data_IF_760656066432
#
_entry.id   IF_760656066432
#
_cell.length_a   1.000
_cell.length_b   1.000
_cell.length_c   1.000
_cell.angle_alpha   90.00
_cell.angle_beta   90.00
_cell.angle_gamma   90.00
#
_symmetry.space_group_name_H-M   'P 1'
#
loop_
_entity.id
_entity.type
_entity.pdbx_description
1 polymer ?
#
# COMPACT_ATOMS: atom_id res chain seq x y z
N UNK A 1 -6.73 -18.33 12.76
CA UNK A 1 -6.30 -18.36 12.06
C UNK A 1 -6.90 -17.31 11.04
N UNK A 2 -6.15 -16.90 9.66
CA UNK A 2 -7.29 -16.26 9.02
C UNK A 2 -6.83 -17.01 7.37
N UNK A 3 -8.61 -17.23 7.06
CA UNK A 3 -8.53 -18.17 5.71
C UNK A 3 -8.66 -17.16 4.52
N UNK A 4 -7.83 -17.17 3.56
CA UNK A 4 -7.92 -16.06 2.64
C UNK A 4 -8.53 -17.08 1.39
N UNK A 5 -9.50 -15.86 0.72
CA UNK A 5 -10.32 -16.31 -0.21
C UNK A 5 -10.31 -15.86 -1.40
N UNK A 6 -10.50 -16.07 -2.69
CA UNK A 6 -10.76 -15.76 -4.24
C UNK A 6 -11.97 -15.92 -4.50
N UNK A 7 -12.91 -15.12 -4.65
CA UNK A 7 -14.05 -15.43 -4.77
C UNK A 7 -14.60 -16.78 -3.56
N UNK A 8 -14.97 -18.10 -4.13
CA UNK A 8 -15.64 -19.28 -3.68
C UNK A 8 -14.58 -20.08 -2.93
N UNK A 9 -13.40 -19.45 -3.90
CA UNK A 9 -12.03 -20.86 -3.78
C UNK A 9 -11.02 -20.10 -2.37
N UNK A 10 -10.97 -20.97 -1.70
CA UNK A 10 -9.97 -20.80 -0.48
C UNK A 10 -8.12 -20.82 -0.83
N UNK A 11 -7.74 -19.65 -1.13
CA UNK A 11 -6.15 -19.87 -1.93
C UNK A 11 -5.24 -20.41 -1.06
N UNK A 12 -5.33 -19.33 0.20
CA UNK A 12 -4.43 -19.52 1.69
C UNK A 12 -4.46 -19.77 3.12
N UNK A 13 -4.13 -20.16 3.90
CA UNK A 13 -4.30 -19.77 5.37
C UNK A 13 -3.35 -19.40 6.17
N UNK A 14 -3.32 -18.11 6.54
CA UNK A 14 -2.68 -18.00 7.34
C UNK A 14 -2.83 -18.41 8.62
N UNK A 15 -2.02 -19.19 9.08
CA UNK A 15 -1.92 -19.71 10.76
C UNK A 15 -0.97 -19.00 11.71
N UNK A 16 0.29 -18.15 11.26
CA UNK A 16 1.24 -17.01 12.09
C UNK A 16 0.89 -16.05 11.26
N UNK A 17 0.80 -15.03 12.12
CA UNK A 17 1.25 -13.75 11.62
C UNK A 17 2.34 -12.55 12.70
N UNK A 18 3.20 -11.90 11.99
CA UNK A 18 3.96 -10.92 13.02
C UNK A 18 2.98 -10.07 13.85
N UNK A 19 2.17 -9.33 13.43
CA UNK A 19 1.42 -8.98 14.13
C UNK A 19 -0.50 -8.85 13.49
N UNK A 20 -1.00 -8.41 14.06
CA UNK A 20 -2.43 -8.42 13.97
C UNK A 20 -3.43 -7.72 14.71
N UNK A 21 -4.41 -7.21 14.15
CA UNK A 21 -4.93 -5.91 14.94
C UNK A 21 -6.52 -6.09 14.26
N UNK A 22 -7.95 -6.50 14.98
CA UNK A 22 -9.11 -6.13 14.93
C UNK A 22 -9.45 -5.47 16.10
N UNK A 23 -10.11 -4.02 15.22
CA UNK A 23 -10.86 -3.45 15.69
C UNK A 23 -12.18 -2.89 15.34
N UNK A 24 -13.22 -2.83 16.51
CA UNK A 24 -14.31 -2.97 16.30
C UNK A 24 -15.02 -1.50 17.00
N UNK A 25 -16.01 -0.98 16.62
CA UNK A 25 -16.47 -0.30 17.59
C UNK A 25 -18.30 -0.13 17.34
N UNK A 26 -19.06 0.37 18.74
CA UNK A 26 -20.29 0.49 18.29
C UNK A 26 -20.95 1.33 17.46
N UNK A 27 -20.28 2.85 16.47
CA UNK A 27 -20.18 3.42 15.57
C UNK A 27 -20.57 2.49 14.22
N UNK A 28 -20.02 0.89 14.58
CA UNK A 28 -20.20 0.21 13.22
C UNK A 28 -18.56 0.31 12.47
N UNK A 29 -17.87 1.07 12.75
CA UNK A 29 -16.54 0.35 11.94
C UNK A 29 -15.90 -0.80 12.38
N UNK A 30 -15.77 -1.40 11.45
CA UNK A 30 -14.80 -3.21 11.87
C UNK A 30 -13.94 -3.35 10.56
N UNK A 31 -12.66 -3.30 11.11
CA UNK A 31 -11.36 -3.68 10.79
C UNK A 31 -10.19 -4.51 11.36
N UNK A 32 -9.77 -5.46 10.21
CA UNK A 32 -8.43 -6.10 10.67
C UNK A 32 -7.09 -5.85 9.98
N UNK A 33 -6.28 -5.46 10.53
CA UNK A 33 -5.18 -5.60 10.15
C UNK A 33 -3.90 -6.52 10.29
N UNK A 34 -2.77 -6.45 9.69
CA UNK A 34 -1.79 -7.72 9.94
C UNK A 34 -0.89 -7.98 8.95
N UNK A 35 0.48 -8.56 9.63
CA UNK A 35 1.51 -8.09 8.84
C UNK A 35 2.06 -9.95 8.72
N UNK A 36 2.89 -9.77 7.60
CA UNK A 36 3.26 -11.61 7.54
C UNK A 36 4.40 -11.36 7.02
N UNK A 37 5.85 -12.15 7.14
CA UNK A 37 6.63 -12.23 6.60
C UNK A 37 5.86 -12.21 4.30
N UNK A 38 6.78 -11.80 3.97
CA UNK A 38 6.63 -11.36 2.68
C UNK A 38 6.37 -12.54 1.78
N UNK A 39 7.08 -13.63 1.82
CA UNK A 39 7.32 -14.93 1.69
C UNK A 39 5.80 -15.82 1.59
N UNK A 40 5.33 -15.31 2.66
CA UNK A 40 3.67 -15.68 3.57
C UNK A 40 2.49 -14.54 2.57
N UNK A 41 2.95 -13.76 1.95
CA UNK A 41 1.97 -13.25 1.06
C UNK A 41 1.53 -13.20 0.00
N UNK A 42 3.16 -13.63 -0.75
CA UNK A 42 2.87 -13.88 -2.29
C UNK A 42 1.31 -14.55 -2.96
N UNK A 43 0.77 -14.85 -2.68
CA UNK A 43 -0.78 -14.99 -2.95
C UNK A 43 -1.60 -14.27 -2.97
N UNK A 44 -0.92 -13.08 -1.66
CA UNK A 44 -2.28 -12.09 -1.68
C UNK A 44 -2.18 -10.82 -2.77
N UNK A 45 -3.61 -10.67 -2.95
CA UNK A 45 -4.14 -9.67 -3.53
C UNK A 45 -5.10 -8.75 -3.41
N UNK A 46 -5.33 -7.60 -3.27
CA UNK A 46 -6.47 -7.02 -3.12
C UNK A 46 -7.55 -7.28 -3.61
N UNK A 47 -9.24 -7.32 -3.12
CA UNK A 47 -10.14 -7.77 -3.32
C UNK A 47 -10.18 -9.44 -3.11
N UNK A 48 -9.30 -10.30 -2.30
CA UNK A 48 -9.71 -11.09 -1.51
C UNK A 48 -9.70 -11.33 -0.30
N UNK A 49 -10.98 -12.05 -0.11
CA UNK A 49 -11.77 -11.97 1.71
C UNK A 49 -10.52 -12.94 2.68
N UNK A 50 -10.29 -12.34 4.07
CA UNK A 50 -9.97 -12.60 4.46
C UNK A 50 -10.91 -12.69 5.80
N UNK A 51 -11.30 -14.12 6.01
CA UNK A 51 -11.78 -14.66 7.20
C UNK A 51 -11.27 -15.24 8.31
N UNK A 52 -11.90 -14.50 9.46
CA UNK A 52 -12.01 -14.58 10.80
C UNK A 52 -13.14 -14.39 11.67
N UNK A 53 -12.92 -15.54 12.60
CA UNK A 53 -13.82 -15.72 13.74
C UNK A 53 -15.62 -15.75 13.07
N UNK A 54 -15.07 -15.99 11.79
CA UNK A 54 -16.86 -15.85 11.60
C UNK A 54 -17.17 -14.87 10.55
N UNK A 55 -16.64 -13.80 10.74
CA UNK A 55 -16.51 -12.31 9.77
C UNK A 55 -15.64 -12.57 8.77
N UNK A 56 -15.95 -11.91 7.31
CA UNK A 56 -15.52 -11.17 6.61
C UNK A 56 -14.53 -9.95 6.47
N UNK A 57 -13.73 -10.00 5.96
CA UNK A 57 -12.69 -8.95 5.55
C UNK A 57 -12.32 -8.59 4.13
N UNK A 58 -12.46 -7.08 3.56
CA UNK A 58 -12.05 -7.44 1.85
C UNK A 58 -10.54 -7.04 2.47
N UNK A 59 -9.71 -7.37 1.66
CA UNK A 59 -7.93 -6.74 1.51
C UNK A 59 -8.06 -5.26 0.51
N UNK A 60 -8.26 -4.34 1.48
CA UNK A 60 -8.27 -3.16 0.66
C UNK A 60 -6.99 -2.90 0.31
N UNK A 61 -5.63 -3.68 0.77
CA UNK A 61 -4.21 -2.64 0.86
C UNK A 61 -3.20 -3.79 0.86
N UNK A 62 -2.24 -3.78 0.45
CA UNK A 62 -0.96 -4.58 0.80
C UNK A 62 0.38 -3.66 0.28
N UNK A 63 0.71 -3.69 1.31
CA UNK A 63 2.21 -2.75 1.30
C UNK A 63 3.35 -3.65 1.43
N UNK A 64 4.61 -3.98 0.54
CA UNK A 64 5.63 -4.86 0.86
C UNK A 64 6.80 -3.98 1.66
N UNK A 65 7.68 -4.22 2.38
CA UNK A 65 8.37 -3.80 2.82
C UNK A 65 9.55 -4.14 3.57
N UNK A 66 10.98 -3.78 3.54
CA UNK A 66 11.99 -4.48 4.75
C UNK A 66 11.88 -3.57 5.78
N UNK A 67 12.21 -4.54 6.94
CA UNK A 67 12.25 -3.74 8.77
C UNK A 67 12.80 -4.65 8.89
N UNK A 68 14.46 -3.70 9.28
CA UNK A 68 15.48 -4.60 9.90
C UNK A 68 16.10 -5.80 9.33
N UNK A 69 15.85 -5.25 8.12
CA UNK A 69 16.45 -6.85 6.90
C UNK A 69 15.63 -7.71 6.49
N UNK A 70 14.41 -7.81 7.31
CA UNK A 70 13.39 -8.85 7.73
C UNK A 70 12.39 -8.08 6.30
N UNK A 71 12.14 -8.96 5.35
CA UNK A 71 11.26 -8.98 4.33
C UNK A 71 9.61 -9.07 4.71
N UNK A 72 8.58 -7.99 4.95
CA UNK A 72 7.33 -8.15 5.57
C UNK A 72 6.19 -7.53 4.36
N UNK A 73 5.18 -8.10 5.05
CA UNK A 73 3.99 -7.50 4.06
C UNK A 73 2.79 -6.78 5.44
N UNK A 74 2.14 -5.94 5.02
CA UNK A 74 1.46 -5.15 5.88
C UNK A 74 0.20 -5.33 5.11
N UNK A 75 -0.73 -5.90 5.66
CA UNK A 75 -2.58 -5.66 4.88
C UNK A 75 -3.44 -5.59 5.64
N UNK A 76 -4.00 -4.78 5.33
CA UNK A 76 -5.24 -3.90 5.95
C UNK A 76 -6.56 -4.55 5.28
N UNK A 77 -7.15 -4.79 6.01
CA UNK A 77 -8.84 -5.28 5.86
C UNK A 77 -10.08 -4.48 5.78
N UNK A 78 -11.08 -4.37 5.05
CA UNK A 78 -12.53 -3.29 5.66
C UNK A 78 -13.35 -4.55 5.70
N UNK A 79 -13.92 -5.03 6.68
CA UNK A 79 -14.95 -5.86 6.80
C UNK A 79 -16.56 -5.41 5.71
N UNK A 80 -16.99 -6.41 5.17
CA UNK A 80 -16.92 -6.66 3.93
C UNK A 80 -18.99 -5.78 3.85
N UNK A 81 -19.17 -5.48 5.12
CA UNK A 81 -20.16 -3.91 5.66
C UNK A 81 -19.80 -2.46 4.44
N UNK A 82 -18.41 -2.59 4.07
CA UNK A 82 -17.74 -1.39 3.58
C UNK A 82 -17.88 -1.23 1.96
N UNK A 83 -18.23 -2.88 1.52
CA UNK A 83 -19.21 -3.30 0.54
C UNK A 83 -20.57 -2.08 -0.16
N UNK A 84 -20.87 -1.29 1.31
CA UNK A 84 -21.98 -0.61 1.13
C UNK A 84 -21.70 0.89 0.62
N UNK A 85 -20.43 1.10 0.97
CA UNK A 85 -19.81 2.50 0.30
C UNK A 85 -19.91 2.50 -1.09
N UNK A 86 -19.54 1.45 -1.85
CA UNK A 86 -19.70 1.45 -3.35
C UNK A 86 -20.79 2.29 -4.76
N UNK A 87 -20.40 2.87 -4.98
CA UNK A 87 -21.65 3.46 -6.02
C UNK A 87 -22.47 3.19 -6.94
N UNK A 88 -22.22 1.03 -7.24
CA UNK A 88 -22.84 0.87 -7.44
C UNK A 88 -24.60 0.27 -6.46
N UNK A 89 -24.41 0.41 -5.42
CA UNK A 89 -25.69 0.07 -4.48
C UNK A 89 -26.13 1.88 -3.96
N UNK A 90 -25.62 2.94 -4.28
CA UNK A 90 -26.39 4.49 -3.99
C UNK A 90 -27.57 4.43 -4.53
N UNK A 91 -28.51 4.81 -3.31
CA UNK A 91 -29.78 5.34 -3.55
C UNK A 91 -30.18 6.88 -3.45
N UNK A 92 -31.17 7.54 -4.40
CA UNK A 92 -31.40 8.09 -4.34
C UNK A 92 -32.93 8.83 -4.15
N UNK A 93 -33.62 7.87 -3.71
CA UNK A 93 -34.71 7.42 -3.45
C UNK A 93 -35.29 6.63 -2.62
N UNK A 94 -35.93 6.69 -1.26
CA UNK A 94 -36.31 5.70 -0.31
C UNK A 94 -37.38 6.31 0.56
N UNK A 95 -38.25 5.94 0.82
CA UNK A 95 -39.35 6.69 1.26
C UNK A 95 -40.26 5.28 1.82
N UNK A 96 -39.92 5.16 3.19
CA UNK A 96 -40.70 3.75 3.93
C UNK A 96 -41.15 4.36 5.36
N UNK A 97 -42.16 3.76 5.17
CA UNK A 97 -43.03 4.07 6.75
C UNK A 97 -43.59 2.67 7.34
N UNK A 98 -43.20 1.74 8.13
CA UNK A 98 -43.58 0.34 8.74
C UNK A 98 -43.18 -0.12 9.88
N UNK A 99 -42.91 -1.55 9.81
CA UNK A 99 -41.84 -2.28 10.95
C UNK A 99 -40.29 -2.06 10.47
N UNK A 100 -39.62 -1.89 11.29
CA UNK A 100 -38.11 -1.99 11.04
C UNK A 100 -37.38 -2.58 10.55
N UNK A 101 -37.28 -3.91 10.69
CA UNK A 101 -37.28 -5.59 9.74
C UNK A 101 -37.60 -5.23 8.53
N UNK A 102 -38.70 -5.11 8.12
CA UNK A 102 -39.05 -4.95 6.63
C UNK A 102 -38.21 -3.76 6.47
N UNK A 103 -38.34 -2.56 7.09
CA UNK A 103 -37.75 -1.64 6.49
C UNK A 103 -36.24 -1.83 6.28
N UNK A 104 -35.81 -2.28 6.80
CA UNK A 104 -33.81 -2.73 6.89
C UNK A 104 -34.10 -3.67 5.42
N UNK A 105 -34.97 -4.56 5.71
CA UNK A 105 -35.28 -5.43 4.18
C UNK A 105 -34.69 -4.93 2.92
N UNK A 106 -35.82 -4.03 3.03
CA UNK A 106 -35.60 -3.27 1.55
C UNK A 106 -35.08 -2.42 1.10
N UNK A 107 -34.22 -1.71 2.43
CA UNK A 107 -32.95 -0.96 2.83
C UNK A 107 -31.82 -1.42 2.18
N UNK A 108 -31.63 -2.99 1.86
CA UNK A 108 -30.47 -3.85 1.99
C UNK A 108 -30.64 -4.42 0.47
N UNK A 109 -32.08 -4.10 0.02
CA UNK A 109 -32.50 -4.88 -0.86
C UNK A 109 -31.43 -5.04 -2.49
N UNK A 110 -31.09 -5.72 -3.16
CA UNK A 110 -29.97 -5.21 -4.22
C UNK A 110 -28.24 -5.77 -4.13
N UNK A 111 -28.06 -5.67 -2.56
CA UNK A 111 -26.93 -6.02 -2.09
C UNK A 111 -26.71 -7.34 -1.53
N UNK A 112 -25.88 -7.99 -1.47
CA UNK A 112 -25.40 -8.99 -0.99
C UNK A 112 -25.55 -9.28 0.70
N UNK A 113 -26.42 -7.93 1.26
CA UNK A 113 -26.70 -8.37 2.91
C UNK A 113 -27.82 -8.83 2.77
N UNK A 114 -28.20 -9.72 4.10
CA UNK A 114 -29.93 -10.04 4.65
C UNK A 114 -29.85 -9.02 5.75
N UNK A 115 -30.96 -9.75 6.62
CA UNK A 115 -31.97 -9.03 7.38
C UNK A 115 -31.45 -10.27 8.63
N UNK A 116 -31.15 -9.32 9.71
CA UNK A 116 -30.63 -11.03 10.69
C UNK A 116 -31.09 -9.83 12.10
N UNK A 117 -31.45 -9.98 13.64
CA UNK A 117 -32.02 -9.72 14.25
C UNK A 117 -32.29 -8.15 14.54
N UNK A 118 -33.46 -7.72 14.65
CA UNK A 118 -33.57 -6.66 14.94
C UNK A 118 -34.81 -6.58 16.15
N UNK A 119 -34.73 -5.74 16.98
CA UNK A 119 -34.94 -5.94 18.50
C UNK A 119 -36.09 -4.60 18.65
N UNK A 120 -35.85 -3.62 17.63
CA UNK A 120 -37.24 -2.61 17.20
C UNK A 120 -38.52 -3.20 16.65
N UNK A 121 -39.82 -3.24 17.55
CA UNK A 121 -40.83 -3.33 16.56
C UNK A 121 -41.96 -1.88 16.60
N UNK A 122 -41.41 -0.75 16.81
CA UNK A 122 -42.21 0.37 16.59
C UNK A 122 -41.77 0.84 15.47
N UNK A 123 -42.94 1.12 14.48
CA UNK A 123 -43.21 1.65 13.80
C UNK A 123 -41.57 2.98 13.27
N UNK A 124 -41.34 2.65 12.31
CA UNK A 124 -40.17 3.74 12.11
C UNK A 124 -40.52 4.39 10.66
N UNK A 125 -40.22 5.60 10.00
CA UNK A 125 -40.57 6.59 9.46
C UNK A 125 -39.18 6.89 8.55
N UNK A 126 -38.78 6.77 7.39
CA UNK A 126 -37.62 7.09 6.87
C UNK A 126 -37.59 7.40 5.40
N UNK A 127 -37.41 9.18 5.18
CA UNK A 127 -37.10 9.02 3.79
C UNK A 127 -35.96 9.56 3.57
N UNK A 128 -35.60 9.45 2.10
CA UNK A 128 -34.23 9.98 1.62
C UNK A 128 -34.64 10.58 0.05
N UNK A 129 -34.69 11.41 -0.32
CA UNK A 129 -34.64 12.37 -1.33
C UNK A 129 -33.60 13.21 -2.05
N UNK A 130 -32.27 12.72 -1.90
CA UNK A 130 -30.68 12.91 -2.59
C UNK A 130 -29.86 11.76 -2.94
N UNK A 131 -29.21 11.60 -3.63
CA UNK A 131 -27.80 10.52 -3.75
C UNK A 131 -27.29 10.49 -2.57
N UNK A 132 -27.33 9.16 -2.30
CA UNK A 132 -26.53 8.78 -1.14
C UNK A 132 -25.27 7.44 -0.74
N UNK A 133 -24.69 7.40 -0.18
CA UNK A 133 -24.37 6.00 -0.17
C UNK A 133 -25.47 4.87 0.53
N UNK A 134 -25.56 3.92 0.57
CA UNK A 134 -26.17 2.99 0.56
C UNK A 134 -25.85 2.35 2.33
N UNK A 135 -24.64 2.76 2.79
CA UNK A 135 -23.95 3.04 3.74
C UNK A 135 -24.78 3.76 5.17
N UNK A 136 -24.42 5.42 4.35
CA UNK A 136 -24.99 6.44 4.83
C UNK A 136 -26.62 5.83 5.28
N UNK A 137 -27.41 5.52 4.02
CA UNK A 137 -29.25 5.19 4.80
C UNK A 137 -29.18 4.39 5.80
N UNK A 138 -28.21 3.34 5.50
CA UNK A 138 -28.25 2.35 6.82
C UNK A 138 -27.73 2.74 8.39
N UNK A 139 -26.88 3.85 8.14
CA UNK A 139 -26.38 4.21 9.45
C UNK A 139 -27.51 4.98 10.13
N UNK A 140 -28.21 6.36 9.20
CA UNK A 140 -29.33 7.14 9.38
C UNK A 140 -30.60 6.21 9.63
N UNK A 141 -30.94 4.90 9.46
CA UNK A 141 -31.66 4.02 9.50
C UNK A 141 -31.28 3.24 11.39
N UNK A 142 -30.72 3.11 11.21
CA UNK A 142 -29.98 2.12 12.42
C UNK A 142 -30.24 3.30 13.89
N UNK A 143 -29.87 5.16 13.11
CA UNK A 143 -30.01 6.37 14.10
C UNK A 143 -31.05 6.32 14.61
N UNK A 144 -32.09 6.32 13.81
CA UNK A 144 -33.44 6.64 13.52
C UNK A 144 -34.39 5.69 14.73
N UNK A 145 -33.73 4.55 14.71
CA UNK A 145 -34.44 3.56 15.84
C UNK A 145 -33.73 3.90 17.01
N UNK A 146 -32.38 4.24 16.92
CA UNK A 146 -31.36 4.69 18.18
C UNK A 146 -30.87 3.29 18.63
N UNK A 147 -31.05 2.68 17.58
CA UNK A 147 -30.06 1.22 17.56
C UNK A 147 -28.38 0.96 17.48
N UNK A 148 -28.04 -0.29 17.94
CA UNK A 148 -26.26 -0.78 17.48
C UNK A 148 -26.17 -1.61 16.39
N UNK A 149 -25.81 -1.09 15.58
CA UNK A 149 -25.07 -2.11 14.53
C UNK A 149 -24.40 -3.39 15.00
N UNK A 150 -24.81 -4.15 14.57
CA UNK A 150 -23.77 -5.74 15.14
C UNK A 150 -23.79 -6.49 13.50
N UNK A 151 -22.36 -6.74 13.62
CA UNK A 151 -22.07 -7.50 11.71
C UNK A 151 -22.37 -8.83 12.10
N UNK A 152 -22.50 -10.11 11.46
CA UNK A 152 -22.59 -11.42 11.42
C UNK A 152 -22.44 -12.03 10.50
N UNK A 153 -21.24 -11.70 9.59
CA UNK A 153 -20.67 -11.96 8.00
C UNK A 153 -21.75 -10.76 7.14
N UNK A 154 -22.69 -11.96 6.36
CA UNK A 154 -23.42 -10.97 5.56
C UNK A 154 -24.81 -10.34 6.34
N UNK A 155 -25.16 -10.98 7.67
CA UNK A 155 -25.98 -10.21 8.37
C UNK A 155 -26.12 -9.25 9.08
N UNK A 156 -27.17 -8.46 8.79
CA UNK A 156 -27.23 -7.06 9.78
C UNK A 156 -28.00 -7.03 10.77
N UNK A 157 -28.18 -6.76 12.48
CA UNK A 157 -28.15 -7.01 13.30
C UNK A 157 -28.40 -5.77 13.84
N UNK A 158 -29.99 -5.11 14.27
CA UNK A 158 -29.88 -4.09 15.19
C UNK A 158 -30.48 -4.48 16.25
N UNK A 159 -29.43 -3.72 17.24
CA UNK A 159 -29.84 -4.44 18.79
C UNK A 159 -30.13 -3.28 19.39
N UNK A 160 -30.55 -2.82 20.68
CA UNK A 160 -31.23 -1.97 21.72
C UNK A 160 -30.40 -2.15 22.83
N UNK A 161 -28.94 -2.81 23.02
CA UNK A 161 -27.60 -3.05 23.39
C UNK A 161 -26.94 -4.29 23.21
N UNK A 162 -25.86 -3.89 22.25
CA UNK A 162 -24.86 -5.01 22.17
C UNK A 162 -24.02 -5.54 23.57
N UNK A 163 -23.45 -6.61 23.70
CA UNK A 163 -22.54 -6.60 24.94
C UNK A 163 -23.81 -7.02 26.22
N UNK A 164 -23.11 -7.57 27.47
CA UNK A 164 -23.28 -7.43 28.48
C UNK A 164 -24.07 -5.91 29.25
N UNK A 165 -25.27 -5.98 29.69
CA UNK A 165 -25.91 -5.27 30.48
C UNK A 165 -25.14 -5.01 32.13
N UNK A 166 -24.67 -6.25 32.39
CA UNK A 166 -23.77 -6.80 33.69
C UNK A 166 -22.52 -5.56 33.74
N UNK A 167 -22.33 -4.61 35.15
CA UNK A 167 -20.90 -4.03 34.74
C UNK A 167 -19.44 -5.10 35.25
N UNK A 168 -18.80 -5.62 33.87
CA UNK A 168 -17.73 -6.57 34.03
C UNK A 168 -16.74 -5.51 34.82
N UNK A 169 -16.11 -6.36 35.95
CA UNK A 169 -14.86 -5.68 36.41
C UNK A 169 -13.64 -5.61 36.00
N UNK A 170 -13.03 -4.85 35.07
CA UNK A 170 -12.17 -4.69 33.84
C UNK A 170 -10.41 -4.68 34.92
N UNK A 171 -10.67 -4.38 36.00
CA UNK A 171 -9.18 -4.42 36.81
C UNK A 171 -8.89 -4.94 37.72
N UNK A 172 -8.62 -6.23 37.84
CA UNK A 172 -7.58 -6.81 38.81
C UNK A 172 -6.50 -5.84 38.20
N UNK A 173 -5.23 -5.73 39.61
CA UNK A 173 -4.05 -4.84 39.35
C UNK A 173 -3.17 -5.48 38.65
N UNK A 174 -3.82 -6.85 38.07
CA UNK A 174 -1.88 -7.86 37.83
C UNK A 174 -2.26 -7.86 36.01
N UNK A 175 -3.28 -7.65 35.66
CA UNK A 175 -3.82 -7.95 34.20
C UNK A 175 -3.89 -6.45 33.30
N UNK A 176 -3.62 -5.09 34.31
CA UNK A 176 -3.61 -4.12 33.43
C UNK A 176 -2.39 -3.55 33.01
N UNK A 177 -1.87 -3.19 31.91
CA UNK A 177 -0.44 -2.88 31.17
C UNK A 177 -0.20 -1.25 30.94
N UNK A 178 -1.45 -1.05 30.70
CA UNK A 178 -1.81 1.06 30.46
C UNK A 178 -2.71 1.39 30.58
N UNK A 179 -3.34 2.41 31.35
CA UNK A 179 -4.08 3.35 31.72
C UNK A 179 -4.25 5.09 30.84
N UNK A 180 -5.10 5.36 30.24
CA UNK A 180 -4.91 6.58 30.37
C UNK A 180 -6.22 7.19 30.18
N UNK A 181 -6.34 8.02 30.41
CA UNK A 181 -7.66 9.51 30.40
C UNK A 181 -7.37 10.90 30.23
N UNK A 182 -8.57 11.18 29.76
CA UNK A 182 -8.38 12.41 28.57
C UNK A 182 -9.52 12.80 28.61
N UNK A 183 -9.78 13.52 29.34
CA UNK A 183 -11.18 14.74 29.62
C UNK A 183 -11.27 16.02 28.82
N UNK A 184 -12.41 15.98 28.00
CA UNK A 184 -13.32 16.85 26.65
C UNK A 184 -14.27 17.83 27.68
N UNK A 185 -13.65 19.14 28.24
CA UNK A 185 -14.90 19.70 28.76
C UNK A 185 -16.24 20.20 28.02
N UNK A 186 -14.94 20.37 26.72
CA UNK A 186 -16.55 20.84 25.54
C UNK A 186 -17.49 19.95 25.05
N UNK A 187 -17.61 18.22 25.73
CA UNK A 187 -17.91 17.37 25.09
C UNK A 187 -18.44 17.08 26.43
N UNK A 188 -17.84 17.17 27.70
CA UNK A 188 -18.66 16.60 28.71
C UNK A 188 -18.50 15.15 29.06
N UNK A 189 -17.72 14.73 28.07
CA UNK A 189 -16.85 13.27 28.28
C UNK A 189 -15.71 12.83 28.48
N UNK A 190 -15.58 11.55 29.01
CA UNK A 190 -14.45 11.09 29.73
C UNK A 190 -14.07 10.00 28.41
N UNK A 191 -12.89 9.78 27.66
CA UNK A 191 -12.38 8.73 27.40
C UNK A 191 -11.22 8.06 27.84
N UNK A 192 -11.13 7.08 27.77
CA UNK A 192 -10.68 5.95 28.60
C UNK A 192 -9.98 4.78 27.35
N UNK A 193 -8.57 4.71 27.84
CA UNK A 193 -7.82 4.09 26.69
C UNK A 193 -6.96 3.02 28.00
N UNK A 194 -7.64 2.11 27.73
CA UNK A 194 -6.85 0.75 28.64
C UNK A 194 -6.38 -0.36 27.92
N UNK A 195 -5.13 -0.68 28.45
CA UNK A 195 -4.45 -2.01 27.83
C UNK A 195 -4.12 -3.15 28.70
N UNK A 196 -5.04 -4.73 28.44
CA UNK A 196 -4.65 -5.70 29.40
C UNK A 196 -3.74 -6.32 28.81
N UNK A 197 -2.85 -7.20 29.92
CA UNK A 197 -1.66 -7.55 29.13
C UNK A 197 -2.26 -9.47 29.34
N UNK A 198 -3.99 -10.03 29.41
CA UNK A 198 -4.04 -10.92 29.53
C UNK A 198 -5.42 -10.79 28.94
N UNK A 199 -6.52 -12.10 28.20
CA UNK A 199 -7.48 -11.81 27.52
C UNK A 199 -8.76 -11.80 28.73
N UNK A 200 -9.34 -10.75 29.14
CA UNK A 200 -10.64 -10.84 29.39
C UNK A 200 -11.69 -10.87 28.42
N UNK A 201 -13.02 -11.58 29.08
CA UNK A 201 -13.91 -12.14 27.63
C UNK A 201 -14.79 -10.64 27.41
N UNK A 202 -14.12 -9.43 26.72
CA UNK A 202 -15.14 -8.27 26.32
C UNK A 202 -15.32 -8.58 25.27
N UNK A 203 -16.21 -7.91 24.78
CA UNK A 203 -16.86 -7.81 23.49
C UNK A 203 -17.36 -6.04 23.46
N UNK A 204 -17.47 -5.52 22.33
CA UNK A 204 -17.62 -4.27 22.10
C UNK A 204 -19.42 -4.24 22.65
N UNK A 205 -19.65 -3.12 23.29
CA UNK A 205 -20.51 -2.37 24.42
C UNK A 205 -21.23 -3.37 24.99
N UNK A 206 -19.73 -4.01 25.86
CA UNK A 206 -19.98 -4.47 27.38
C UNK A 206 -19.93 -2.96 28.21
N UNK A 207 -20.94 -3.26 29.51
CA UNK A 207 -21.13 -2.13 30.37
C UNK A 207 -19.40 -2.71 31.34
N UNK A 208 -18.78 -1.93 31.80
CA UNK A 208 -17.64 -2.08 32.54
C UNK A 208 -17.54 -1.48 33.89
N UNK A 209 -16.57 -2.06 34.64
CA UNK A 209 -16.24 -0.99 35.53
C UNK A 209 -14.94 -1.19 35.54
N UNK A 210 -14.18 0.07 36.00
CA UNK A 210 -12.87 0.32 36.16
C UNK A 210 -12.81 1.28 37.58
N UNK A 211 -11.67 0.39 38.46
CA UNK A 211 -10.68 0.75 39.01
C UNK A 211 -9.58 0.87 39.27
N UNK A 212 -8.89 2.05 39.15
CA UNK A 212 -7.72 2.06 39.10
C UNK A 212 -7.07 3.51 40.19
N UNK A 213 -7.00 2.91 41.23
CA UNK A 213 -6.39 3.92 42.65
C UNK A 213 -5.54 5.02 42.46
N UNK A 214 -4.03 4.01 41.61
CA UNK A 214 -2.96 5.07 41.25
C UNK A 214 -3.09 6.57 40.77
N UNK A 215 -4.46 6.23 39.58
CA UNK A 215 -5.12 7.43 39.01
C UNK A 215 -6.41 8.22 39.60
N UNK A 216 -6.99 7.24 40.69
CA UNK A 216 -8.21 7.95 41.17
C UNK A 216 -9.48 7.61 40.28
N UNK A 217 -8.99 6.25 39.49
CA UNK A 217 -10.09 6.23 38.43
C UNK A 217 -11.13 5.15 39.50
N UNK A 218 -12.33 5.47 39.07
CA UNK A 218 -13.52 4.55 39.83
C UNK A 218 -14.70 4.69 39.02
N UNK A 219 -15.06 4.21 37.85
CA UNK A 219 -16.09 4.52 37.05
C UNK A 219 -16.89 3.29 36.34
N UNK A 220 -17.98 3.61 36.09
CA UNK A 220 -18.96 2.52 35.02
C UNK A 220 -19.08 3.12 34.27
N UNK A 221 -19.01 2.34 33.18
CA UNK A 221 -18.91 3.16 31.53
C UNK A 221 -18.97 1.70 30.31
N UNK A 222 -18.89 1.92 29.48
CA UNK A 222 -19.36 0.98 28.29
C UNK A 222 -18.17 0.88 27.14
N UNK A 223 -17.89 -0.12 27.03
CA UNK A 223 -17.02 -0.41 25.77
C UNK A 223 -17.55 0.50 24.30
N UNK A 224 -16.85 1.43 23.72
CA UNK A 224 -17.44 2.07 22.55
C UNK A 224 -16.73 1.45 21.56
N UNK A 225 -15.22 1.08 21.77
CA UNK A 225 -14.50 0.37 20.43
C UNK A 225 -13.54 -0.74 21.59
N UNK A 226 -12.91 -2.30 20.51
CA UNK A 226 -12.54 -2.69 20.99
C UNK A 226 -10.97 -3.11 19.88
N UNK A 227 -10.15 -2.88 20.30
CA UNK A 227 -9.20 -3.42 19.28
C UNK A 227 -8.12 -4.26 20.31
N UNK A 228 -7.77 -5.21 19.29
CA UNK A 228 -6.97 -6.67 20.01
C UNK A 228 -6.38 -7.49 19.19
N UNK A 229 -5.14 -7.84 18.93
CA UNK A 229 -4.43 -9.32 18.17
C UNK A 229 -4.99 -10.45 18.32
N UNK A 230 -5.95 -10.62 17.34
CA UNK A 230 -6.76 -12.30 17.22
C UNK A 230 -5.74 -13.42 17.31
N UNK A 231 -4.62 -13.54 17.19
CA UNK A 231 -3.66 -14.72 17.85
C UNK A 231 -3.24 -14.46 18.86
N UNK A 232 -3.18 -13.20 19.31
CA UNK A 232 -2.40 -12.81 20.96
C UNK A 232 -2.86 -11.65 21.67
N UNK A 233 -3.77 -12.41 22.65
CA UNK A 233 -5.07 -11.78 23.00
C UNK A 233 -4.08 -10.61 24.24
N UNK A 234 -2.92 -10.59 24.12
CA UNK A 234 -2.03 -9.68 25.00
C UNK A 234 -1.66 -8.52 24.87
N UNK A 235 -2.79 -7.91 24.15
CA UNK A 235 -3.02 -6.28 24.46
C UNK A 235 -4.42 -6.14 23.53
N UNK A 236 -5.09 -5.56 24.48
CA UNK A 236 -6.54 -5.37 24.33
C UNK A 236 -6.82 -4.16 24.63
N UNK A 237 -7.14 -2.67 23.57
CA UNK A 237 -6.95 -1.48 23.71
C UNK A 237 -8.29 -1.65 23.59
N UNK A 238 -9.00 -0.48 24.66
CA UNK A 238 -10.80 -0.27 24.74
C UNK A 238 -11.28 1.06 25.09
N UNK A 239 -11.38 1.56 23.81
CA UNK A 239 -12.11 3.19 24.61
C UNK A 239 -13.53 2.78 24.56
N UNK A 240 -13.75 3.47 26.35
CA UNK A 240 -15.19 3.79 26.92
C UNK A 240 -15.38 4.84 27.21
N UNK A 241 -16.96 4.97 26.40
CA UNK A 241 -17.82 6.59 26.80
C UNK A 241 -18.90 6.50 26.83
N UNK A 242 -19.50 7.43 26.49
CA UNK A 242 -20.76 7.55 26.20
C UNK A 242 -21.16 6.82 25.06
N UNK A 243 -22.50 5.83 23.94
CA UNK A 243 -22.17 6.03 23.16
C UNK A 243 -23.84 6.98 23.00
N UNK A 244 -23.68 7.94 21.74
CA UNK A 244 -24.92 8.09 20.84
C UNK A 244 -24.71 7.67 19.61
N UNK A 245 -25.26 6.87 19.27
CA UNK A 245 -25.81 6.80 17.91
C UNK A 245 -26.48 8.66 16.95
N UNK A 246 -25.41 8.90 16.34
CA UNK A 246 -25.45 10.05 15.41
C UNK A 246 -24.80 9.96 14.10
N UNK A 247 -26.15 10.87 13.51
CA UNK A 247 -25.95 10.93 11.83
C UNK A 247 -24.58 11.38 11.15
N UNK A 248 -23.75 11.16 11.89
CA UNK A 248 -22.28 12.18 12.13
C UNK A 248 -21.38 11.92 11.08
N UNK A 249 -20.84 12.71 10.20
CA UNK A 249 -19.57 12.59 9.64
C UNK A 249 -18.83 11.79 9.85
N UNK A 250 -18.52 11.51 10.79
CA UNK A 250 -17.26 10.29 11.12
C UNK A 250 -16.84 9.26 10.58
N UNK A 251 -18.06 8.76 9.56
CA UNK A 251 -17.37 7.85 8.67
C UNK A 251 -16.63 8.19 7.44
N UNK A 252 -16.85 9.30 7.31
CA UNK A 252 -15.53 10.14 5.94
C UNK A 252 -14.08 10.32 6.40
N UNK A 253 -14.08 10.36 8.22
CA UNK A 253 -12.66 10.54 8.58
C UNK A 253 -12.10 9.26 8.28
N UNK A 254 -12.01 7.80 8.35
CA UNK A 254 -11.21 6.72 7.30
C UNK A 254 -10.82 7.03 6.54
N UNK A 255 -11.35 7.77 5.22
CA UNK A 255 -11.45 8.20 4.41
C UNK A 255 -9.89 9.35 4.13
N UNK A 256 -10.35 10.32 5.02
CA UNK A 256 -9.44 11.10 5.14
C UNK A 256 -8.01 10.44 6.00
N UNK A 257 -8.64 9.48 7.15
CA UNK A 257 -7.58 9.34 7.54
C UNK A 257 -6.34 8.19 6.77
N UNK A 258 -6.65 7.65 5.81
CA UNK A 258 -6.30 6.82 5.19
C UNK A 258 -5.43 7.76 3.98
N UNK A 259 -6.38 8.98 3.13
CA UNK A 259 -5.72 9.51 2.14
C UNK A 259 -4.34 10.04 2.67
N UNK A 260 -4.16 11.08 4.34
CA UNK A 260 -3.36 11.55 4.99
C UNK A 260 -2.42 10.22 5.05
N UNK A 261 -2.63 8.87 5.06
CA UNK A 261 -1.58 8.09 5.01
C UNK A 261 -1.06 7.73 4.00
N UNK A 262 -1.79 7.87 2.69
CA UNK A 262 -1.46 7.51 1.45
C UNK A 262 -0.78 8.86 1.15
N UNK A 263 -0.37 10.37 1.16
CA UNK A 263 -0.12 11.12 1.14
C UNK A 263 1.54 11.03 1.84
N UNK A 264 1.25 10.53 3.08
CA UNK A 264 2.63 10.14 3.71
C UNK A 264 3.38 9.08 3.44
N UNK A 265 2.77 8.38 2.98
CA UNK A 265 3.50 7.36 2.15
C UNK A 265 4.36 7.72 0.88
N UNK A 266 3.00 8.27 -0.16
CA UNK A 266 3.79 9.35 -0.65
C UNK A 266 5.01 9.84 -0.68
N UNK A 267 4.84 11.09 -0.02
CA UNK A 267 6.00 11.83 0.48
C UNK A 267 7.47 10.88 1.35
N UNK A 268 6.94 9.85 1.82
CA UNK A 268 8.00 9.45 2.47
C UNK A 268 8.86 8.32 0.80
N UNK A 269 7.92 7.92 -0.02
CA UNK A 269 8.61 7.54 -1.36
C UNK A 269 9.18 8.50 -1.90
N UNK A 270 8.66 9.22 -2.11
CA UNK A 270 9.44 10.78 -3.23
C UNK A 270 10.90 11.22 -2.62
N UNK A 271 10.62 11.40 -1.14
CA UNK A 271 11.48 11.29 -0.06
C UNK A 271 13.16 10.18 -0.36
N UNK A 272 12.50 9.10 -0.55
CA UNK A 272 13.70 7.61 -0.57
C UNK A 272 14.02 7.98 -1.69
N UNK A 273 13.26 8.44 -2.80
CA UNK A 273 13.36 8.47 -4.42
C UNK A 273 14.19 10.02 -4.34
N UNK A 274 14.42 10.47 -3.59
CA UNK A 274 15.33 12.08 -3.89
C UNK A 274 16.24 11.72 -3.09
N UNK A 275 16.33 10.77 -2.13
CA UNK A 275 17.50 10.62 -1.72
C UNK A 275 18.48 8.86 -2.74
N UNK A 276 17.77 8.51 -3.24
CA UNK A 276 18.18 7.66 -4.46
C UNK A 276 18.81 8.67 -5.50
N UNK A 277 18.12 9.18 -5.87
CA UNK A 277 18.57 10.53 -6.77
C UNK A 277 19.98 11.12 -6.17
N UNK A 278 20.31 11.79 -5.20
CA UNK A 278 21.00 12.38 -4.70
C UNK A 278 22.09 11.37 -4.24
N UNK A 279 21.90 10.38 -4.23
CA UNK A 279 23.13 9.38 -3.25
C UNK A 279 23.45 8.65 -4.79
N UNK A 280 22.70 8.60 -6.28
CA UNK A 280 23.36 8.22 -7.35
C UNK A 280 24.24 9.39 -7.83
N UNK A 281 23.48 10.83 -7.53
CA UNK A 281 24.89 11.75 -7.78
C UNK A 281 25.71 12.13 -6.82
N UNK A 282 26.06 11.76 -5.64
CA UNK A 282 26.93 11.47 -4.82
C UNK A 282 27.71 10.26 -5.21
N UNK A 283 27.82 9.09 -5.97
CA UNK A 283 28.30 8.26 -7.06
C UNK A 283 28.83 9.60 -7.89
N UNK A 284 29.69 9.96 -7.73
CA UNK A 284 30.86 10.70 -8.66
C UNK A 284 31.18 10.13 -9.54
N UNK A 285 30.86 9.80 -11.21
CA UNK A 285 31.44 8.83 -11.77
C UNK A 285 32.75 9.88 -12.02
N UNK A 286 33.92 9.35 -12.18
CA UNK A 286 35.08 10.15 -12.30
C UNK A 286 35.01 9.41 -14.01
N UNK A 287 35.56 10.39 -14.78
CA UNK A 287 35.95 9.95 -15.98
C UNK A 287 37.64 9.98 -16.00
N UNK A 288 38.33 8.71 -15.87
CA UNK A 288 39.85 8.94 -16.33
C UNK A 288 40.36 8.31 -17.45
N UNK A 289 41.17 9.23 -18.05
CA UNK A 289 42.01 9.03 -19.28
C UNK A 289 42.80 7.56 -19.22
N UNK A 290 42.88 6.51 -19.68
CA UNK A 290 43.32 5.57 -19.44
C UNK A 290 44.39 5.32 -20.83
N UNK A 291 44.31 5.39 -22.02
CA UNK A 291 45.41 5.71 -22.46
C UNK A 291 45.23 7.31 -23.33
N UNK A 292 46.23 7.60 -23.54
CA UNK A 292 46.96 8.45 -24.69
C UNK A 292 47.49 8.57 -25.56
N UNK A 293 47.32 8.60 -27.37
CA UNK A 293 48.54 8.41 -28.37
C UNK A 293 48.45 9.89 -29.31
N UNK A 294 49.77 10.23 -29.58
CA UNK A 294 50.02 11.42 -30.36
C UNK A 294 50.39 10.93 -31.73
N UNK A 295 49.52 11.28 -32.62
CA UNK A 295 50.18 10.91 -33.96
C UNK A 295 50.08 11.89 -34.88
N UNK A 296 50.67 12.33 -36.51
CA UNK A 296 51.36 12.98 -36.57
C UNK A 296 49.85 14.53 -36.74
N UNK A 297 49.08 14.16 -37.07
CA UNK A 297 47.85 15.32 -36.92
C UNK A 297 46.68 14.78 -35.82
N UNK A 298 46.64 14.12 -34.52
CA UNK A 298 46.03 13.86 -33.97
C UNK A 298 46.26 13.10 -32.73
N UNK A 299 45.44 13.55 -31.85
CA UNK A 299 45.29 12.81 -30.68
C UNK A 299 44.47 11.76 -29.85
N UNK A 300 44.43 11.17 -29.43
CA UNK A 300 43.81 10.03 -29.54
C UNK A 300 43.80 9.26 -27.99
N UNK A 301 42.49 9.87 -27.34
CA UNK A 301 41.89 9.58 -26.19
C UNK A 301 41.21 8.44 -25.67
N UNK A 302 42.34 7.53 -25.35
CA UNK A 302 40.41 6.57 -24.57
C UNK A 302 40.52 6.70 -22.76
N UNK A 303 39.08 6.84 -22.69
CA UNK A 303 38.55 7.35 -21.28
C UNK A 303 37.74 5.92 -21.12
N UNK A 304 38.09 6.44 -19.70
CA UNK A 304 37.46 4.76 -18.74
C UNK A 304 36.68 5.59 -17.80
N UNK A 305 35.45 5.21 -17.33
CA UNK A 305 34.19 5.23 -16.49
C UNK A 305 33.84 4.56 -16.04
N UNK A 306 34.07 4.35 -14.50
CA UNK A 306 33.96 3.26 -12.92
C UNK A 306 32.43 4.04 -12.55
N UNK A 307 31.26 3.10 -12.90
CA UNK A 307 30.20 3.33 -12.07
C UNK A 307 29.33 2.19 -12.19
N UNK A 308 29.67 1.22 -11.44
CA UNK A 308 29.00 -0.10 -11.58
C UNK A 308 29.64 -0.69 -11.91
N UNK A 309 29.81 -0.70 -13.72
CA UNK A 309 30.75 -1.23 -14.49
C UNK A 309 31.69 -0.70 -15.09
N UNK A 310 32.96 -1.31 -15.62
CA UNK A 310 33.84 -0.27 -16.19
C UNK A 310 33.44 -0.29 -18.16
N UNK A 311 33.14 1.01 -18.01
CA UNK A 311 32.60 1.73 -19.87
C UNK A 311 34.13 2.42 -20.19
N UNK A 312 34.40 2.09 -21.44
CA UNK A 312 35.56 3.12 -22.06
C UNK A 312 34.48 3.85 -23.52
N UNK A 313 35.28 5.17 -23.19
CA UNK A 313 35.02 6.11 -24.58
C UNK A 313 36.44 6.22 -25.67
N UNK A 314 36.10 6.00 -27.00
CA UNK A 314 36.91 6.53 -27.61
C UNK A 314 37.12 8.27 -28.11
N UNK A 315 37.90 9.00 -27.75
CA UNK A 315 37.97 10.08 -28.48
C UNK A 315 39.18 10.20 -29.48
N UNK A 316 39.11 11.03 -30.70
CA UNK A 316 40.29 12.09 -31.32
C UNK A 316 40.19 13.64 -31.73
N UNK A 317 41.10 14.11 -31.27
CA UNK A 317 41.23 15.50 -31.22
C UNK A 317 42.27 15.89 -32.63
N UNK A 318 41.79 17.05 -33.17
CA UNK A 318 42.74 17.27 -34.10
C UNK A 318 43.42 18.19 -33.18
N UNK A 319 44.84 18.44 -33.88
CA UNK A 319 45.57 19.81 -32.97
C UNK A 319 46.68 20.38 -34.28
N UNK A 320 46.51 21.60 -34.24
CA UNK A 320 47.57 23.07 -34.59
C UNK A 320 48.72 22.54 -33.98
N UNK A 321 50.00 23.19 -34.71
CA UNK A 321 51.39 23.91 -34.26
C UNK A 321 51.84 24.95 -34.68
N UNK A 322 52.98 25.89 -34.02
CA UNK A 322 53.15 26.59 -34.56
C UNK A 322 54.94 26.36 -35.22
N UNK A 323 55.30 27.20 -35.81
CA UNK A 323 56.46 27.00 -36.81
C UNK A 323 57.86 26.28 -35.98
N UNK A 324 57.74 25.89 -34.49
CA UNK A 324 58.88 25.18 -33.58
C UNK A 324 58.19 24.23 -32.97
N UNK A 325 56.58 23.77 -33.74
CA UNK A 325 55.88 22.31 -33.18
C UNK A 325 55.44 22.50 -32.09
N UNK A 326 55.12 23.52 -31.47
CA UNK A 326 54.45 23.79 -30.18
C UNK A 326 52.48 23.13 -30.74
N UNK A 327 52.24 22.84 -29.87
CA UNK A 327 50.84 22.78 -30.13
C UNK A 327 50.13 23.89 -29.84
N UNK A 328 49.23 24.64 -30.72
CA UNK A 328 48.49 25.96 -30.14
C UNK A 328 47.22 25.63 -30.31
N UNK A 329 46.55 24.67 -30.73
CA UNK A 329 44.72 24.67 -30.51
C UNK A 329 44.44 23.11 -31.00
N UNK A 330 43.87 22.25 -29.81
CA UNK A 330 43.12 21.26 -29.70
C UNK A 330 41.90 21.15 -29.78
N UNK A 331 40.94 20.43 -30.69
CA UNK A 331 39.87 20.24 -30.99
C UNK A 331 39.43 19.17 -31.15
N UNK A 332 38.43 18.60 -30.36
CA UNK A 332 37.66 17.46 -30.52
C UNK A 332 37.07 17.32 -32.10
N UNK A 333 37.38 15.93 -32.58
CA UNK A 333 36.97 15.85 -33.64
C UNK A 333 35.49 15.04 -33.64
N UNK A 334 35.85 13.72 -32.84
CA UNK A 334 35.19 12.27 -32.50
C UNK A 334 35.19 11.97 -31.70
N UNK A 335 33.78 11.37 -30.84
CA UNK A 335 33.63 10.25 -30.02
C UNK A 335 32.72 9.09 -29.95
N UNK A 336 33.43 7.94 -29.92
CA UNK A 336 32.46 6.83 -29.67
C UNK A 336 32.80 6.12 -28.07
N UNK A 337 31.90 5.35 -27.95
CA UNK A 337 31.35 4.62 -26.46
C UNK A 337 31.55 3.15 -26.94
N UNK A 338 31.97 2.37 -26.24
CA UNK A 338 31.91 0.97 -26.25
C UNK A 338 30.75 0.21 -26.64
N UNK A 339 30.13 1.11 -26.11
CA UNK A 339 28.40 0.46 -26.00
C UNK A 339 27.81 0.59 -27.70
N UNK A 340 28.24 1.03 -28.12
CA UNK A 340 27.93 1.72 -29.26
C UNK A 340 28.79 0.64 -30.45
N UNK A 341 29.60 -0.32 -29.87
CA UNK A 341 30.08 -1.56 -30.71
C UNK A 341 29.56 -2.54 -30.94
N UNK A 342 29.67 -2.91 -32.12
CA UNK A 342 28.69 -4.23 -32.22
C UNK A 342 29.49 -5.21 -32.41
N UNK A 343 29.50 -6.54 -31.78
CA UNK A 343 30.59 -7.51 -31.71
C UNK A 343 30.02 -8.52 -33.04
N UNK A 344 31.23 -8.92 -33.92
CA UNK A 344 30.71 -9.23 -35.07
C UNK A 344 30.86 -10.55 -34.98
N UNK A 345 29.54 -11.23 -35.53
CA UNK A 345 29.41 -12.44 -35.80
C UNK A 345 30.20 -13.32 -36.61
N UNK A 346 29.37 -12.66 -37.92
CA UNK A 346 30.57 -13.35 -39.36
C UNK A 346 30.92 -12.42 -40.23
N UNK A 347 31.92 -12.64 -40.70
CA UNK A 347 32.86 -11.81 -41.95
C UNK A 347 32.93 -12.36 -43.02
N UNK A 348 32.21 -11.92 -44.22
CA UNK A 348 32.01 -12.48 -45.49
C UNK A 348 32.51 -11.64 -46.31
N UNK A 349 33.36 -12.23 -46.74
CA UNK A 349 34.79 -11.29 -47.72
C UNK A 349 34.31 -12.04 -49.89
N UNK A 350 33.83 -11.13 -50.12
CA UNK A 350 33.79 -11.30 -51.53
C UNK A 350 34.67 -10.12 -52.52
N UNK A 351 34.84 -10.39 -53.54
CA UNK A 351 35.89 -9.93 -54.97
C UNK A 351 35.69 -8.34 -54.54
N UNK A 352 35.12 -7.92 -54.34
CA UNK A 352 35.18 -6.41 -54.55
C UNK A 352 34.12 -5.67 -53.18
N UNK A 353 33.81 -6.61 -52.21
CA UNK A 353 32.97 -5.95 -50.85
C UNK A 353 33.31 -7.02 -49.56
N UNK A 354 33.06 -6.30 -48.39
CA UNK A 354 33.23 -7.73 -47.26
C UNK A 354 31.89 -7.23 -46.52
N UNK A 355 31.25 -8.24 -46.28
CA UNK A 355 29.90 -7.98 -45.35
C UNK A 355 30.20 -7.99 -43.93
N UNK A 356 29.58 -8.21 -43.17
CA UNK A 356 29.47 -7.75 -41.79
C UNK A 356 28.42 -8.08 -41.09
N UNK A 357 28.04 -9.28 -40.53
CA UNK A 357 27.02 -9.46 -39.57
C UNK A 357 27.25 -9.12 -38.06
N UNK A 358 26.55 -8.45 -37.59
CA UNK A 358 27.16 -8.50 -36.05
C UNK A 358 26.06 -9.81 -35.25
N UNK A 359 25.63 -9.25 -33.75
CA UNK A 359 25.54 -10.69 -32.95
C UNK A 359 24.01 -10.18 -32.97
N UNK A 360 23.79 -8.84 -32.99
CA UNK A 360 22.48 -8.21 -32.62
C UNK A 360 21.50 -8.63 -34.40
N UNK A 361 22.35 -9.16 -34.98
CA UNK A 361 21.74 -9.62 -36.31
C UNK A 361 21.39 -8.56 -37.67
N UNK A 362 22.01 -7.18 -37.02
CA UNK A 362 22.49 -6.66 -38.14
C UNK A 362 23.60 -6.71 -38.57
N UNK A 363 23.41 -6.21 -40.09
CA UNK A 363 24.57 -6.04 -41.19
C UNK A 363 24.95 -4.95 -41.71
N UNK A 364 26.64 -4.66 -42.27
CA UNK A 364 27.22 -3.40 -42.64
C UNK A 364 27.52 -4.06 -43.45
N UNK A 365 27.78 -3.35 -44.72
CA UNK A 365 28.01 -3.67 -46.24
C UNK A 365 29.63 -2.44 -46.58
N UNK A 366 30.45 -3.43 -47.11
CA UNK A 366 31.74 -2.13 -47.13
C UNK A 366 32.12 -2.59 -48.55
N UNK A 367 32.61 -1.50 -49.05
CA UNK A 367 33.21 -2.02 -50.47
C UNK A 367 34.84 -1.73 -50.24
N UNK A 368 35.52 -2.65 -50.94
CA UNK A 368 37.26 -2.15 -50.81
C UNK A 368 37.71 -1.76 -52.44
N UNK A 369 38.76 -1.15 -52.35
CA UNK A 369 39.65 -1.12 -53.89
C UNK A 369 40.88 -1.77 -53.21
N UNK A 370 41.68 -2.67 -54.19
CA UNK A 370 42.88 -2.71 -54.11
C UNK A 370 43.87 -2.61 -55.33
N UNK A 371 44.84 -2.00 -54.80
CA UNK A 371 46.20 -2.33 -55.86
C UNK A 371 46.77 -3.56 -56.83
N UNK A 372 47.26 -3.20 -57.57
CA UNK A 372 47.77 -3.95 -58.48
C UNK A 372 48.65 -5.34 -58.12
N UNK A 373 48.90 -5.21 -56.34
CA UNK A 373 49.56 -6.57 -55.50
C UNK A 373 48.72 -7.14 -55.03
N UNK A 374 47.04 -6.62 -54.74
CA UNK A 374 45.68 -7.82 -54.53
C UNK A 374 45.80 -6.73 -53.01
N UNK A 375 46.71 -5.58 -52.32
CA UNK A 375 46.67 -4.86 -51.20
C UNK A 375 45.36 -4.17 -51.19
N UNK A 376 44.68 -3.93 -50.08
CA UNK A 376 43.40 -2.99 -50.13
C UNK A 376 43.97 -2.08 -49.55
N UNK A 377 43.55 -0.76 -50.34
CA UNK A 377 43.95 0.52 -50.40
C UNK A 377 42.90 1.48 -50.26
N UNK A 378 41.33 1.46 -50.30
CA UNK A 378 40.43 1.83 -49.68
C UNK A 378 39.25 1.20 -48.89
N UNK A 379 38.49 1.23 -47.88
CA UNK A 379 37.30 1.00 -47.69
C UNK A 379 36.17 1.85 -47.30
N UNK A 380 35.04 1.51 -48.31
CA UNK A 380 34.23 2.37 -48.16
C UNK A 380 32.67 2.03 -47.51
N UNK A 381 32.31 2.11 -46.59
CA UNK A 381 30.61 1.83 -46.17
C UNK A 381 29.58 2.05 -46.77
N UNK A 382 28.91 1.35 -47.68
CA UNK A 382 27.96 1.07 -48.35
C UNK A 382 26.57 1.90 -47.47
N UNK A 383 25.86 3.32 -47.40
CA UNK A 383 24.88 3.82 -47.04
C UNK A 383 24.02 3.00 -47.37
N UNK A 384 22.79 2.31 -46.50
CA UNK A 384 21.24 1.61 -46.89
C UNK A 384 20.37 3.12 -46.76
N UNK A 385 19.79 2.77 -47.99
CA UNK A 385 18.63 3.91 -48.45
C UNK A 385 17.26 3.56 -46.89
#
# INVERSE_FOLDING_TARGET
MIEIYAGNTMIQTVKKVMTANLRETLEGEFTLSFTVLAKSALALKTKQLAKINGQFFEIVQINKSIQGSLPICSVTCEHVSYTLNDDRYQIDEFDFSGDPAEGLGLLLEGTPFSVGTVEFINTINMKINQLVRRRAALMQFIALLGGEIEYDGYQINIRKHRGSLEHKAVMDSKNVTNVSVSYDSRENASSYDISFFKLLNLSVGDNVHIVFKPLGINVKTRIISLEYNPFYRYNIRVEVGRFRPSISDTFYRLESSMSTFESSITQVGSSVDGLQYQVNQLGISYTIVKSLTVDSNSINVTYEVEKGDTHQYHAEYSYTVDSNGRITSITLEDIFSELLLKEVSSLLVDATRFEITYVDGTTANYNYTTDSSGRITAIDKVEGG
#
